data_IF_591409893183
#
_entry.id   IF_591409893183
#
_cell.length_a   1.000
_cell.length_b   1.000
_cell.length_c   1.000
_cell.angle_alpha   90.00
_cell.angle_beta   90.00
_cell.angle_gamma   90.00
#
_symmetry.space_group_name_H-M   'P 1'
#
loop_
_entity.id
_entity.type
_entity.pdbx_description
1 polymer ?
#
# COMPACT_ATOMS: atom_id res chain seq x y z
N UNK A 1 -1.30 -8.53 1.27
CA UNK A 1 -0.24 -7.40 1.83
C UNK A 1 -0.95 -6.10 1.67
N UNK A 2 -2.35 -6.46 1.21
CA UNK A 2 -3.71 -5.64 1.41
C UNK A 2 -4.27 -5.71 2.09
N UNK A 3 -4.77 -4.93 3.09
CA UNK A 3 -5.98 -5.10 4.52
C UNK A 3 -6.92 -3.66 4.18
N UNK A 4 -7.77 -4.32 4.53
CA UNK A 4 -9.21 -3.35 4.06
C UNK A 4 -10.14 -3.56 5.10
N UNK A 5 -10.37 -2.78 6.31
CA UNK A 5 -11.00 -2.83 7.35
C UNK A 5 -12.21 -1.84 7.99
N UNK A 6 -13.62 -2.06 7.54
CA UNK A 6 -14.53 -1.46 8.32
C UNK A 6 -14.59 -0.85 9.58
N UNK A 7 -14.03 0.42 9.66
CA UNK A 7 -14.44 1.13 11.50
C UNK A 7 -15.30 1.23 11.59
N UNK A 8 -16.50 1.57 11.09
CA UNK A 8 -17.63 2.23 11.48
C UNK A 8 -17.84 3.58 12.05
N UNK A 9 -18.33 3.86 13.48
CA UNK A 9 -17.78 5.17 13.72
C UNK A 9 -17.32 5.05 14.96
N UNK A 10 -16.19 3.87 15.53
CA UNK A 10 -15.63 3.81 16.47
C UNK A 10 -14.84 4.89 17.04
N UNK A 11 -14.09 5.35 15.86
CA UNK A 11 -12.95 6.29 15.90
C UNK A 11 -13.50 8.07 16.02
N UNK A 12 -14.70 7.99 15.19
CA UNK A 12 -15.00 9.36 15.25
C UNK A 12 -16.08 9.46 16.08
N UNK A 13 -16.58 8.83 17.15
CA UNK A 13 -17.54 8.92 18.09
C UNK A 13 -16.23 9.46 19.16
N UNK A 14 -15.13 8.55 19.52
CA UNK A 14 -13.98 9.11 20.51
C UNK A 14 -13.67 10.35 19.87
N UNK A 15 -13.28 10.92 19.21
CA UNK A 15 -12.65 11.99 18.37
C UNK A 15 -13.79 13.21 18.62
N UNK A 16 -14.97 12.52 18.62
CA UNK A 16 -16.07 13.40 18.01
C UNK A 16 -16.13 14.48 16.46
N UNK A 17 -15.37 13.78 15.60
CA UNK A 17 -15.28 14.00 14.45
C UNK A 17 -17.04 13.77 13.43
N UNK A 18 -17.44 15.07 13.67
CA UNK A 18 -18.54 15.17 13.12
C UNK A 18 -18.84 16.17 12.14
N UNK A 19 -19.48 15.98 11.13
CA UNK A 19 -20.17 16.92 9.99
C UNK A 19 -21.44 17.16 9.85
N UNK A 20 -21.66 18.36 9.59
CA UNK A 20 -23.31 18.58 9.08
C UNK A 20 -24.01 17.86 7.62
N UNK A 21 -24.78 17.00 7.85
CA UNK A 21 -25.45 16.27 7.37
C UNK A 21 -26.62 17.00 5.69
N UNK A 22 -27.06 17.04 5.11
CA UNK A 22 -27.86 17.79 4.26
C UNK A 22 -28.78 18.66 4.92
N UNK A 23 -29.45 18.16 6.02
CA UNK A 23 -30.35 18.80 6.79
C UNK A 23 -29.61 19.55 7.56
N UNK A 24 -28.62 20.09 7.93
CA UNK A 24 -27.91 21.22 8.58
C UNK A 24 -27.90 20.20 10.01
N UNK A 25 -27.75 19.13 10.34
CA UNK A 25 -27.76 18.41 11.59
C UNK A 25 -26.48 17.64 11.56
N UNK A 26 -25.57 17.87 12.72
CA UNK A 26 -24.33 17.16 13.29
C UNK A 26 -24.41 15.29 13.00
N UNK A 27 -24.03 15.20 12.62
CA UNK A 27 -23.35 13.56 12.18
C UNK A 27 -22.31 12.79 12.15
N UNK A 28 -21.80 11.61 13.01
CA UNK A 28 -20.28 11.11 13.19
C UNK A 28 -20.22 10.37 11.84
N UNK A 29 -18.87 10.93 11.30
CA UNK A 29 -18.27 10.04 10.23
C UNK A 29 -18.54 8.68 10.35
N UNK A 30 -18.85 8.26 9.10
CA UNK A 30 -18.62 6.54 8.79
C UNK A 30 -16.99 6.73 8.75
N UNK A 31 -16.13 5.12 8.92
CA UNK A 31 -14.94 5.71 8.91
C UNK A 31 -14.44 4.30 8.64
N UNK A 32 -13.23 3.99 7.18
CA UNK A 32 -12.45 2.85 7.10
C UNK A 32 -10.95 2.81 6.67
N UNK A 33 -10.30 1.79 6.93
CA UNK A 33 -9.05 2.03 6.86
C UNK A 33 -8.37 1.10 5.71
N UNK A 34 -7.60 1.41 5.23
CA UNK A 34 -6.49 0.53 4.57
C UNK A 34 -5.13 0.99 4.42
N UNK A 35 -4.11 -0.39 4.56
CA UNK A 35 -3.12 -0.11 4.63
C UNK A 35 -2.24 -1.28 3.66
N UNK A 36 -1.52 -0.90 3.40
CA UNK A 36 -0.28 -1.76 2.21
C UNK A 36 0.98 -1.76 2.78
N UNK A 37 1.24 -2.83 2.76
CA UNK A 37 2.87 -2.94 3.22
C UNK A 37 3.81 -2.09 2.57
N UNK A 38 4.21 -1.60 2.14
CA UNK A 38 5.23 -0.90 0.99
C UNK A 38 6.73 -2.03 0.94
N UNK A 39 7.19 -1.69 1.93
CA UNK A 39 8.63 -2.20 2.31
C UNK A 39 8.73 -3.56 2.13
N UNK A 40 7.31 -4.32 2.97
CA UNK A 40 6.91 -5.83 3.00
C UNK A 40 6.84 -6.40 0.83
N UNK A 41 6.10 -5.48 0.14
CA UNK A 41 5.91 -5.31 -0.95
C UNK A 41 7.37 -6.17 -1.75
N UNK A 42 8.65 -4.97 -1.63
CA UNK A 42 9.71 -5.76 -2.45
C UNK A 42 10.06 -7.12 -2.08
N UNK A 43 10.19 -7.45 -0.79
CA UNK A 43 10.69 -8.73 -0.20
C UNK A 43 9.71 -9.79 -0.84
N UNK A 44 8.24 -9.60 -0.36
CA UNK A 44 6.90 -10.85 -1.34
C UNK A 44 7.60 -10.60 -2.80
N UNK A 45 8.05 -9.83 -3.72
CA UNK A 45 7.95 -9.36 -5.32
C UNK A 45 8.97 -10.32 -5.28
N UNK A 46 9.98 -10.57 -4.84
CA UNK A 46 11.65 -11.24 -4.66
C UNK A 46 11.44 -12.67 -4.27
N UNK A 47 10.50 -12.82 -3.13
CA UNK A 47 10.09 -14.21 -2.93
C UNK A 47 9.36 -14.75 -3.89
N UNK A 48 8.46 -14.39 -4.75
CA UNK A 48 7.78 -14.90 -5.64
C UNK A 48 8.45 -14.78 -7.22
N UNK A 49 9.67 -14.21 -7.09
CA UNK A 49 10.10 -13.74 -8.51
C UNK A 49 11.35 -13.82 -8.38
N UNK A 50 11.92 -15.41 -8.60
CA UNK A 50 13.94 -15.70 -8.24
C UNK A 50 14.25 -16.57 -9.17
N UNK A 51 15.33 -16.40 -9.15
CA UNK A 51 16.15 -18.09 -9.46
C UNK A 51 17.25 -18.57 -9.00
N UNK A 52 18.20 -19.45 -9.81
CA UNK A 52 19.19 -19.61 -8.77
C UNK A 52 20.40 -18.57 -9.33
N UNK A 53 20.02 -17.92 -9.71
CA UNK A 53 20.62 -16.36 -10.56
C UNK A 53 20.72 -15.82 -9.37
N UNK A 54 19.39 -15.31 -9.25
CA UNK A 54 18.87 -14.47 -8.44
C UNK A 54 17.79 -13.89 -8.72
N UNK A 55 17.92 -12.44 -8.29
CA UNK A 55 16.57 -11.69 -8.17
C UNK A 55 15.72 -11.46 -9.67
N UNK A 56 14.28 -11.82 -10.09
CA UNK A 56 13.89 -11.31 -11.22
C UNK A 56 12.73 -10.16 -11.02
N UNK A 57 13.27 -9.01 -11.24
CA UNK A 57 12.36 -8.01 -10.69
C UNK A 57 11.12 -8.01 -12.17
N UNK A 58 9.51 -7.68 -11.48
CA UNK A 58 9.06 -7.39 -12.63
C UNK A 58 9.00 -6.09 -13.06
N UNK A 59 8.70 -5.84 -14.28
CA UNK A 59 9.43 -4.71 -15.01
C UNK A 59 8.60 -3.06 -14.58
N UNK A 60 7.29 -3.20 -14.18
CA UNK A 60 6.84 -1.74 -13.06
C UNK A 60 7.68 -1.72 -11.96
N UNK A 61 8.41 -2.42 -11.20
CA UNK A 61 9.27 -2.22 -10.30
C UNK A 61 11.06 -2.19 -10.14
N UNK A 62 11.29 -2.93 -11.43
CA UNK A 62 12.52 -2.53 -11.71
C UNK A 62 13.25 -1.46 -11.87
N UNK A 63 14.35 -1.66 -10.67
CA UNK A 63 15.12 -0.44 -10.42
C UNK A 63 15.86 0.49 -11.67
N UNK A 64 16.07 -0.15 -12.21
CA UNK A 64 16.54 0.09 -13.84
C UNK A 64 16.02 -1.12 -14.95
N UNK A 65 15.79 -0.24 -16.15
CA UNK A 65 15.10 -1.53 -16.98
C UNK A 65 16.21 -1.77 -17.70
N UNK A 66 17.38 -1.79 -17.85
CA UNK A 66 19.04 -2.16 -18.31
C UNK A 66 19.80 -1.77 -17.97
N UNK A 67 20.89 -2.97 -17.55
CA UNK A 67 21.94 -2.55 -16.89
C UNK A 67 22.93 -2.93 -18.04
N UNK A 68 23.89 -1.68 -18.49
CA UNK A 68 24.95 -2.17 -19.92
C UNK A 68 26.02 -2.22 -18.81
N UNK A 69 26.75 -3.01 -19.27
CA UNK A 69 28.13 -3.54 -18.46
C UNK A 69 29.13 -3.22 -19.92
N UNK A 70 30.47 -2.72 -19.51
CA UNK A 70 31.16 -2.84 -20.21
C UNK A 70 32.31 -3.22 -20.18
N UNK A 71 32.71 -4.61 -20.94
CA UNK A 71 33.47 -5.52 -20.69
C UNK A 71 34.76 -4.71 -21.50
N UNK A 72 36.09 -4.63 -20.53
CA UNK A 72 36.93 -4.09 -20.78
C UNK A 72 37.60 -5.13 -21.83
N UNK A 73 38.83 -4.66 -22.86
CA UNK A 73 39.76 -5.63 -23.48
C UNK A 73 41.02 -5.65 -22.50
#
# INVERSE_FOLDING_TARGET
>A
MVIFLKLGKLYAESMKANVLNAEGKASTLHMGCYGIGVSRLVAAAIEQNFDEKGIIWPHSMAPFDINIIAIGV
#
